data_IF_361947447385
#
_entry.id   IF_361947447385
#
_cell.length_a   1.000
_cell.length_b   1.000
_cell.length_c   1.000
_cell.angle_alpha   90.00
_cell.angle_beta   90.00
_cell.angle_gamma   90.00
#
_symmetry.space_group_name_H-M   'P 1'
#
loop_
_entity.id
_entity.type
_entity.pdbx_description
1 polymer ?
#
# COMPACT_ATOMS: atom_id res chain seq x y z
N UNK A 1 9.30 2.10 24.69
CA UNK A 1 9.90 2.58 23.75
C UNK A 1 9.53 2.42 22.23
N UNK A 2 8.95 3.75 21.63
CA UNK A 2 8.56 3.60 20.41
C UNK A 2 9.93 3.99 19.19
N UNK A 3 9.48 2.82 18.62
CA UNK A 3 10.25 2.42 17.38
C UNK A 3 10.60 3.67 16.32
N UNK A 4 11.51 4.34 16.20
CA UNK A 4 11.50 5.68 15.76
C UNK A 4 11.75 5.52 14.25
N UNK A 5 10.78 4.55 13.94
CA UNK A 5 10.76 4.18 11.78
C UNK A 5 9.35 3.90 11.00
N UNK A 6 8.53 4.69 11.84
CA UNK A 6 7.27 4.26 10.84
C UNK A 6 7.82 5.72 9.84
N UNK A 7 8.39 5.00 8.41
CA UNK A 7 7.95 5.38 7.71
C UNK A 7 7.38 6.34 7.08
N UNK A 8 7.58 7.19 7.05
CA UNK A 8 6.85 8.44 6.35
C UNK A 8 7.59 8.76 4.76
N UNK A 9 6.97 8.25 3.89
CA UNK A 9 6.96 8.51 2.44
C UNK A 9 5.73 9.15 1.61
N UNK A 10 6.02 10.63 1.87
CA UNK A 10 4.86 10.95 0.81
C UNK A 10 5.76 11.59 -0.66
N UNK A 11 5.54 10.64 -1.71
CA UNK A 11 5.78 11.74 -2.76
C UNK A 11 4.85 12.00 -3.85
N UNK A 12 4.39 13.12 -3.56
CA UNK A 12 3.22 13.92 -4.24
C UNK A 12 4.02 14.60 -4.87
N UNK A 13 4.08 13.40 -6.33
CA UNK A 13 4.53 13.89 -7.62
C UNK A 13 2.85 13.74 -8.77
N UNK A 14 2.84 14.87 -8.99
CA UNK A 14 1.57 14.73 -10.11
C UNK A 14 1.50 13.82 -11.37
N UNK A 15 -0.10 12.77 -10.66
CA UNK A 15 0.05 11.79 -11.08
C UNK A 15 0.39 11.20 -12.87
N UNK A 16 0.75 10.97 -13.02
CA UNK A 16 0.93 10.77 -14.44
C UNK A 16 -0.67 10.01 -15.12
N UNK A 17 -0.65 10.22 -16.64
CA UNK A 17 -2.02 8.86 -16.50
C UNK A 17 -2.04 7.80 -16.61
N UNK A 18 -2.78 7.29 -15.92
CA UNK A 18 -3.36 5.54 -15.57
C UNK A 18 -2.82 5.05 -17.25
N UNK A 19 -2.00 5.04 -17.38
CA UNK A 19 -1.55 4.09 -18.44
C UNK A 19 -1.74 2.51 -17.89
N UNK A 20 -2.96 1.87 -18.64
CA UNK A 20 -3.00 1.03 -18.13
C UNK A 20 -2.16 0.07 -18.96
N UNK A 21 -0.94 -0.53 -18.03
CA UNK A 21 0.72 -1.50 -18.31
C UNK A 21 -0.54 -2.65 -18.28
N UNK A 22 -0.19 -3.28 -19.73
CA UNK A 22 -0.88 -4.73 -20.05
C UNK A 22 0.05 -5.59 -19.50
N UNK A 23 -0.29 -6.73 -18.42
CA UNK A 23 -0.12 -7.02 -17.40
C UNK A 23 0.17 -8.62 -18.92
N UNK A 24 1.81 -9.07 -19.53
CA UNK A 24 1.48 -9.96 -19.89
C UNK A 24 1.17 -11.63 -19.42
N UNK A 25 1.40 -11.58 -17.83
CA UNK A 25 1.28 -13.16 -17.10
C UNK A 25 -0.14 -13.06 -16.48
N UNK A 26 -1.24 -13.74 -17.15
CA UNK A 26 -2.05 -14.10 -15.83
C UNK A 26 -1.77 -14.90 -14.80
N UNK A 27 -2.54 -14.88 -13.92
CA UNK A 27 -2.80 -15.82 -12.39
C UNK A 27 -3.44 -16.94 -13.60
N UNK A 28 -2.92 -18.66 -13.60
CA UNK A 28 -3.14 -19.40 -14.55
C UNK A 28 -3.98 -20.31 -13.63
N UNK A 29 -5.06 -20.67 -13.74
CA UNK A 29 -5.80 -21.93 -12.57
C UNK A 29 -6.20 -22.85 -13.85
N UNK A 30 -6.54 -24.17 -12.77
CA UNK A 30 -7.69 -25.51 -14.38
C UNK A 30 -8.41 -24.91 -14.37
N UNK A 31 -8.98 -25.33 -15.95
CA UNK A 31 -10.62 -24.89 -15.99
C UNK A 31 -11.21 -25.31 -15.35
N UNK A 32 -10.82 -26.51 -14.73
CA UNK A 32 -12.07 -27.48 -13.65
C UNK A 32 -12.19 -26.87 -12.16
N UNK A 33 -11.31 -25.57 -12.21
CA UNK A 33 -11.73 -24.60 -10.65
C UNK A 33 -12.97 -25.11 -10.35
N UNK A 34 -13.01 -25.89 -8.61
CA UNK A 34 -14.37 -26.13 -8.15
C UNK A 34 -14.21 -25.12 -7.14
N UNK A 35 -13.28 -24.56 -6.70
CA UNK A 35 -13.20 -24.02 -5.03
C UNK A 35 -13.36 -22.81 -5.40
N UNK A 36 -14.62 -22.16 -4.41
CA UNK A 36 -15.69 -21.22 -4.45
C UNK A 36 -14.86 -19.98 -3.78
N UNK A 37 -14.87 -18.50 -3.98
CA UNK A 37 -14.39 -17.61 -3.37
C UNK A 37 -13.86 -17.52 -1.94
N UNK A 38 -13.36 -17.40 -1.22
CA UNK A 38 -12.77 -17.42 0.40
C UNK A 38 -13.61 -16.39 0.98
N UNK A 39 -14.33 -16.44 2.18
CA UNK A 39 -14.46 -15.15 3.01
C UNK A 39 -13.11 -14.80 3.45
N UNK A 40 -13.13 -13.11 3.58
CA UNK A 40 -12.21 -12.12 3.61
C UNK A 40 -11.65 -12.14 4.83
N UNK A 41 -12.39 -12.72 5.60
CA UNK A 41 -11.51 -12.61 7.04
C UNK A 41 -11.20 -14.05 7.90
N UNK A 42 -10.84 -14.93 6.34
CA UNK A 42 -10.88 -16.16 6.42
C UNK A 42 -9.06 -15.99 5.88
N UNK A 43 -9.27 -15.43 4.65
CA UNK A 43 -7.82 -15.20 4.14
C UNK A 43 -6.52 -15.37 5.18
N UNK A 44 -5.37 -16.54 4.84
CA UNK A 44 -4.75 -16.85 5.50
C UNK A 44 -4.87 -17.45 7.08
N UNK A 45 -5.75 -18.17 7.19
CA UNK A 45 -6.08 -18.60 8.16
C UNK A 45 -6.05 -20.33 7.98
N UNK A 46 -5.45 -21.03 8.76
CA UNK A 46 -5.40 -22.22 9.13
C UNK A 46 -6.13 -23.15 9.05
N UNK A 47 -7.45 -22.71 9.91
CA UNK A 47 -8.63 -22.72 10.25
C UNK A 47 -9.66 -23.39 9.36
N UNK A 48 -9.86 -23.26 7.84
CA UNK A 48 -11.03 -23.03 6.94
C UNK A 48 -11.41 -24.53 6.16
N UNK A 49 -12.98 -24.54 6.09
CA UNK A 49 -13.27 -25.93 5.94
C UNK A 49 -12.84 -25.94 4.20
N UNK A 50 -12.78 -25.07 3.44
CA UNK A 50 -12.17 -25.22 2.15
C UNK A 50 -10.68 -25.59 1.79
N UNK A 51 -10.61 -26.59 2.22
CA UNK A 51 -8.78 -27.66 1.83
C UNK A 51 -8.93 -27.70 0.19
N UNK A 52 -8.43 -27.04 -0.26
CA UNK A 52 -7.83 -27.33 -1.58
C UNK A 52 -7.01 -28.75 -1.88
N UNK A 53 -7.04 -29.39 -2.34
CA UNK A 53 -6.73 -30.72 -2.79
C UNK A 53 -5.46 -30.32 -3.15
N UNK A 54 -4.25 -31.10 -2.67
CA UNK A 54 -3.25 -31.47 -3.23
C UNK A 54 -3.24 -31.33 -4.81
N UNK A 55 -3.73 -32.02 -5.63
CA UNK A 55 -3.67 -32.28 -6.77
C UNK A 55 -3.88 -30.65 -8.00
N UNK A 56 -5.31 -30.29 -7.12
CA UNK A 56 -5.05 -28.70 -7.61
C UNK A 56 -3.90 -27.77 -7.43
N UNK A 57 -3.31 -27.96 -6.20
CA UNK A 57 -1.77 -26.94 -5.87
C UNK A 57 -0.93 -27.40 -6.54
N UNK A 58 -0.38 -28.80 -6.74
CA UNK A 58 0.27 -28.69 -8.01
C UNK A 58 -0.12 -28.93 -9.38
N UNK A 59 -1.19 -28.42 -9.44
CA UNK A 59 -1.79 -28.03 -11.15
C UNK A 59 -1.20 -26.44 -10.87
N UNK A 60 -1.87 -25.61 -9.86
CA UNK A 60 -1.20 -24.63 -10.40
C UNK A 60 -0.26 -24.33 -10.35
N UNK A 61 0.96 -24.88 -9.28
CA UNK A 61 2.33 -25.12 -9.41
C UNK A 61 2.72 -25.07 -10.86
N UNK A 62 2.06 -26.27 -11.56
CA UNK A 62 2.87 -26.43 -12.80
C UNK A 62 2.28 -25.73 -14.06
N UNK A 63 0.97 -25.34 -13.85
CA UNK A 63 0.54 -24.32 -14.88
C UNK A 63 1.49 -23.14 -14.71
N UNK A 64 1.99 -22.01 -13.36
CA UNK A 64 2.56 -21.11 -13.55
C UNK A 64 3.97 -21.36 -13.77
N UNK A 65 4.54 -22.40 -12.98
CA UNK A 65 6.12 -22.61 -13.15
C UNK A 65 6.10 -22.42 -14.60
N UNK A 66 5.54 -22.92 -15.64
CA UNK A 66 5.89 -23.08 -17.11
C UNK A 66 5.98 -21.69 -17.86
N UNK A 67 5.17 -21.06 -17.54
CA UNK A 67 4.51 -19.33 -17.52
C UNK A 67 5.59 -18.24 -17.06
N UNK A 68 6.19 -18.67 -16.37
CA UNK A 68 7.55 -17.52 -15.56
C UNK A 68 8.61 -17.16 -16.71
N UNK A 69 8.12 -15.95 -16.34
CA UNK A 69 8.73 -14.97 -17.64
C UNK A 69 10.15 -14.82 -17.63
N UNK A 70 10.78 -15.55 -16.11
CA UNK A 70 11.77 -15.92 -15.82
C UNK A 70 12.60 -16.87 -15.40
N UNK A 71 13.29 -17.64 -16.34
CA UNK A 71 13.12 -19.36 -16.51
C UNK A 71 14.25 -19.71 -14.60
N UNK A 72 15.15 -18.75 -14.63
CA UNK A 72 16.19 -18.65 -13.15
C UNK A 72 15.16 -18.78 -11.75
N UNK A 73 13.97 -17.92 -12.07
CA UNK A 73 12.86 -17.94 -10.62
C UNK A 73 11.71 -18.93 -10.94
N UNK A 74 11.35 -19.25 -11.98
CA UNK A 74 10.72 -19.92 -12.39
C UNK A 74 9.37 -21.15 -10.79
N UNK A 75 10.55 -21.46 -10.17
CA UNK A 75 10.10 -22.54 -8.95
C UNK A 75 9.78 -21.38 -7.47
N UNK A 76 10.99 -20.54 -7.63
CA UNK A 76 10.11 -19.18 -6.63
C UNK A 76 8.81 -18.54 -6.75
N UNK A 77 8.91 -18.14 -8.49
CA UNK A 77 7.48 -17.63 -8.83
C UNK A 77 5.98 -18.50 -8.70
N UNK A 78 5.92 -19.58 -8.82
CA UNK A 78 5.42 -20.72 -9.26
C UNK A 78 4.77 -20.80 -8.00
N UNK A 79 5.61 -21.39 -6.68
CA UNK A 79 5.70 -21.49 -5.57
C UNK A 79 4.71 -20.60 -4.94
N UNK A 80 5.30 -19.69 -5.16
CA UNK A 80 4.45 -18.11 -4.16
C UNK A 80 2.66 -17.96 -4.80
N UNK A 81 2.67 -17.97 -6.25
CA UNK A 81 1.19 -18.33 -6.40
C UNK A 81 0.43 -19.27 -6.26
N UNK A 82 1.24 -20.66 -5.80
CA UNK A 82 0.32 -21.40 -5.47
C UNK A 82 -0.09 -21.27 -3.93
N UNK A 83 1.01 -20.92 -3.03
CA UNK A 83 0.62 -20.44 -1.53
C UNK A 83 -0.22 -19.64 -1.40
N UNK A 84 -0.24 -18.21 -2.46
CA UNK A 84 -1.22 -17.19 -2.18
C UNK A 84 -2.89 -18.00 -2.67
N UNK A 85 -2.63 -18.60 -3.84
CA UNK A 85 -4.02 -19.77 -3.74
C UNK A 85 -4.13 -20.61 -2.72
N UNK A 86 -3.70 -20.99 -1.74
CA UNK A 86 -3.78 -21.72 -0.92
C UNK A 86 -4.65 -20.86 0.36
N UNK A 87 -3.78 -19.75 0.78
CA UNK A 87 -3.93 -18.91 1.36
C UNK A 87 -5.58 -18.53 1.28
N UNK A 88 -5.97 -18.58 0.00
CA UNK A 88 -7.29 -17.98 -0.61
C UNK A 88 -7.91 -16.52 -1.05
N UNK A 89 -6.71 -16.09 -1.70
CA UNK A 89 -6.23 -15.13 -2.44
C UNK A 89 -7.17 -14.76 -3.58
N UNK A 90 -7.59 -15.76 -4.55
CA UNK A 90 -8.61 -16.31 -5.11
C UNK A 90 -9.95 -15.70 -5.23
N UNK A 91 -10.19 -15.12 -5.83
CA UNK A 91 -11.74 -14.42 -6.16
C UNK A 91 -12.19 -14.37 -7.54
N UNK A 92 -12.48 -15.33 -8.48
CA UNK A 92 -12.63 -15.24 -9.66
C UNK A 92 -13.67 -14.25 -10.46
N UNK A 93 -14.49 -13.76 -9.98
CA UNK A 93 -15.81 -13.22 -10.38
C UNK A 93 -15.44 -11.94 -10.28
N UNK A 94 -13.96 -11.26 -9.56
CA UNK A 94 -13.69 -10.10 -9.79
C UNK A 94 -12.15 -9.83 -9.91
N UNK A 95 -11.91 -10.84 -10.55
CA UNK A 95 -10.18 -10.48 -10.92
C UNK A 95 -9.98 -11.53 -12.52
N UNK A 96 -10.18 -10.43 -13.20
CA UNK A 96 -9.87 -10.39 -14.71
C UNK A 96 -8.60 -11.58 -15.17
N UNK A 97 -7.52 -10.70 -14.38
CA UNK A 97 -6.28 -11.11 -14.64
C UNK A 97 -6.09 -12.99 -14.39
N UNK A 98 -6.67 -13.40 -14.21
CA UNK A 98 -7.20 -14.98 -13.61
C UNK A 98 -7.51 -15.82 -14.90
N UNK A 99 -6.95 -16.41 -15.59
CA UNK A 99 -6.63 -16.87 -17.16
C UNK A 99 -7.33 -18.42 -16.67
N UNK A 100 -8.15 -19.17 -17.21
CA UNK A 100 -8.12 -20.23 -17.49
C UNK A 100 -7.34 -21.49 -18.07
N UNK A 101 -6.56 -22.70 -17.43
CA UNK A 101 -6.40 -23.12 -18.83
C UNK A 101 -6.62 -24.62 -18.59
N UNK A 102 -6.25 -25.92 -19.70
CA UNK A 102 -6.47 -27.48 -19.57
C UNK A 102 -5.33 -27.66 -17.95
N UNK A 103 -5.87 -28.41 -17.49
CA UNK A 103 -5.08 -29.40 -16.65
C UNK A 103 -3.79 -29.53 -17.36
N UNK A 104 -2.25 -29.55 -16.65
CA UNK A 104 -1.63 -30.96 -17.03
C UNK A 104 -2.07 -32.29 -16.97
N UNK A 105 -1.65 -33.07 -17.47
CA UNK A 105 -1.74 -34.44 -17.09
C UNK A 105 -1.16 -34.77 -15.53
N UNK A 106 -2.32 -35.11 -14.32
CA UNK A 106 -1.88 -35.17 -12.95
C UNK A 106 -0.49 -35.72 -12.87
N UNK A 107 0.22 -37.00 -13.24
CA UNK A 107 1.76 -37.51 -13.76
C UNK A 107 2.60 -36.14 -13.62
N UNK A 108 2.04 -35.64 -14.86
CA UNK A 108 3.29 -34.41 -15.34
C UNK A 108 3.44 -33.34 -13.91
N UNK A 109 2.30 -32.97 -14.28
CA UNK A 109 2.18 -31.86 -12.95
C UNK A 109 3.13 -32.35 -11.67
N UNK A 110 2.78 -33.69 -10.64
CA UNK A 110 3.31 -34.68 -10.07
C UNK A 110 4.72 -34.13 -10.02
N UNK A 111 5.05 -34.68 -11.28
CA UNK A 111 6.88 -34.89 -11.84
C UNK A 111 7.07 -33.73 -12.02
N UNK A 112 6.58 -32.34 -12.20
CA UNK A 112 7.21 -31.00 -12.21
C UNK A 112 7.37 -30.55 -11.12
N UNK A 113 6.69 -30.65 -9.80
CA UNK A 113 6.88 -30.48 -8.90
C UNK A 113 7.40 -31.50 -7.81
N UNK A 114 7.66 -32.46 -8.31
CA UNK A 114 8.90 -33.50 -7.80
C UNK A 114 10.29 -33.44 -8.04
N UNK A 115 10.36 -33.00 -9.24
CA UNK A 115 11.69 -32.44 -9.59
C UNK A 115 11.87 -31.14 -8.58
N UNK A 116 11.22 -30.20 -8.28
CA UNK A 116 11.57 -29.17 -7.17
C UNK A 116 11.41 -29.67 -6.11
N UNK A 117 11.28 -30.62 -5.03
CA UNK A 117 10.40 -30.76 -4.39
C UNK A 117 11.83 -30.49 -3.24
N UNK A 118 13.10 -30.77 -2.92
CA UNK A 118 14.01 -30.18 -2.28
C UNK A 118 13.65 -28.71 -2.01
N UNK A 119 13.87 -28.25 -3.24
CA UNK A 119 13.90 -26.34 -3.29
C UNK A 119 12.58 -26.23 -2.66
N UNK A 120 11.48 -26.69 -3.39
CA UNK A 120 10.20 -26.28 -2.73
C UNK A 120 10.22 -26.02 -1.05
N UNK A 121 10.60 -27.52 -0.35
CA UNK A 121 10.66 -27.20 0.78
C UNK A 121 11.48 -26.56 1.56
N UNK A 122 12.35 -26.36 1.15
CA UNK A 122 13.31 -25.06 1.85
C UNK A 122 12.62 -23.56 2.15
N UNK A 123 12.22 -23.55 0.13
CA UNK A 123 11.78 -22.55 0.19
C UNK A 123 9.86 -22.04 0.07
N UNK A 124 9.15 -23.00 0.86
CA UNK A 124 7.83 -23.01 0.86
C UNK A 124 7.67 -21.94 2.51
N UNK A 125 8.02 -22.25 3.79
CA UNK A 125 8.03 -21.11 4.67
C UNK A 125 8.24 -19.77 4.34
N UNK A 126 8.88 -19.62 3.57
CA UNK A 126 9.05 -18.05 3.14
C UNK A 126 8.68 -17.73 1.44
N UNK A 127 7.91 -18.43 1.02
CA UNK A 127 6.58 -18.20 0.10
C UNK A 127 5.79 -17.85 0.78
N UNK A 128 5.29 -19.08 1.78
CA UNK A 128 3.76 -18.86 2.58
C UNK A 128 3.77 -17.53 3.35
N UNK A 129 4.37 -17.26 3.98
CA UNK A 129 4.79 -16.02 4.19
C UNK A 129 4.55 -14.54 3.51
N UNK A 130 5.26 -14.87 2.12
CA UNK A 130 5.37 -13.68 1.25
C UNK A 130 3.97 -14.00 0.69
N UNK A 131 3.47 -14.83 0.00
CA UNK A 131 1.73 -15.06 -0.73
C UNK A 131 0.97 -14.46 0.35
N UNK A 132 0.95 -14.52 1.71
CA UNK A 132 0.17 -13.63 2.94
C UNK A 132 0.70 -12.19 2.72
N UNK A 133 1.29 -12.15 3.55
CA UNK A 133 1.64 -10.11 3.35
C UNK A 133 2.32 -9.48 2.16
N UNK A 134 2.50 -10.22 1.39
CA UNK A 134 2.77 -9.26 0.32
C UNK A 134 1.59 -8.42 -0.76
N UNK A 135 0.54 -8.99 -0.69
CA UNK A 135 -0.43 -8.44 -1.60
C UNK A 135 -0.97 -7.28 -0.50
N UNK A 136 -1.28 -7.16 0.76
CA UNK A 136 -1.66 -6.38 1.87
C UNK A 136 -0.67 -5.62 1.80
N UNK A 137 0.87 -5.46 1.78
CA UNK A 137 1.53 -4.33 1.75
C UNK A 137 1.62 -3.91 -0.14
N UNK A 138 1.13 -4.20 -0.93
CA UNK A 138 0.81 -3.98 -2.08
C UNK A 138 -0.60 -3.07 -2.05
N UNK A 139 -1.24 -2.92 -1.67
CA UNK A 139 -2.55 -2.27 -0.79
C UNK A 139 -1.98 -0.92 -0.50
N UNK A 140 -1.30 -0.48 0.62
CA UNK A 140 -0.58 0.04 1.23
C UNK A 140 0.12 0.99 0.24
N UNK A 141 0.75 0.39 -0.40
CA UNK A 141 2.17 1.00 -1.41
C UNK A 141 1.00 1.59 -2.34
N UNK A 142 0.14 0.65 -3.01
CA UNK A 142 -0.86 1.73 -4.01
C UNK A 142 -1.43 2.93 -3.92
N UNK A 143 -1.81 2.77 -2.45
CA UNK A 143 -3.09 3.83 -1.60
C UNK A 143 -1.42 5.15 -1.52
N UNK A 144 -0.69 4.67 -1.39
CA UNK A 144 0.60 5.89 -1.00
C UNK A 144 1.63 6.19 -2.15
N UNK A 145 1.41 5.39 -3.32
CA UNK A 145 1.96 6.11 -4.45
C UNK A 145 0.46 6.68 -5.77
N UNK A 146 -0.68 6.33 -4.85
CA UNK A 146 -1.58 6.80 -5.70
C UNK A 146 -1.90 5.76 -7.00
N UNK A 147 -1.07 5.08 -7.62
CA UNK A 147 -0.98 4.51 -8.92
C UNK A 147 -0.54 2.95 -8.63
N UNK A 148 -0.84 2.07 -9.76
CA UNK A 148 -0.15 0.87 -9.93
C UNK A 148 1.60 0.37 -10.07
N UNK A 149 2.04 -0.36 -9.78
CA UNK A 149 3.67 -0.27 -10.15
C UNK A 149 3.92 -0.03 -11.30
N UNK A 150 4.93 0.48 -11.73
CA UNK A 150 5.42 1.05 -12.76
C UNK A 150 7.23 0.78 -12.81
N UNK A 151 7.23 0.51 -13.91
CA UNK A 151 9.02 0.24 -14.51
C UNK A 151 9.75 1.49 -14.00
N UNK A 152 9.72 2.49 -14.56
CA UNK A 152 10.04 3.50 -14.88
C UNK A 152 10.18 4.00 -12.73
N UNK A 153 9.40 3.52 -12.20
CA UNK A 153 9.61 3.85 -10.46
C UNK A 153 9.82 2.43 -9.95
N UNK A 154 10.08 1.25 -10.28
CA UNK A 154 10.82 0.17 -9.91
C UNK A 154 11.31 0.03 -8.36
N UNK A 155 12.19 1.12 -8.43
CA UNK A 155 13.14 1.69 -7.16
C UNK A 155 12.66 1.81 -5.86
N UNK A 156 11.35 2.87 -6.29
CA UNK A 156 10.35 3.13 -5.40
C UNK A 156 9.75 2.39 -4.53
N UNK A 157 9.18 1.47 -5.24
CA UNK A 157 8.50 0.36 -5.18
C UNK A 157 9.18 -0.53 -4.51
N UNK A 158 10.24 -0.91 -4.50
CA UNK A 158 11.02 -1.82 -3.99
C UNK A 158 11.43 -1.46 -2.76
N UNK A 159 11.70 0.13 -2.59
CA UNK A 159 11.91 0.75 -1.50
C UNK A 159 10.66 0.66 -0.19
N UNK A 160 9.84 0.91 -0.76
CA UNK A 160 8.40 0.98 0.11
C UNK A 160 8.05 -0.37 0.81
N UNK A 161 8.25 -1.47 -0.19
CA UNK A 161 7.98 -3.01 0.33
C UNK A 161 9.00 -3.05 1.27
N UNK A 162 10.48 -3.30 1.32
CA UNK A 162 11.41 -3.49 1.59
C UNK A 162 11.13 -2.66 2.96
N UNK A 163 11.22 -1.51 2.84
CA UNK A 163 10.74 -0.62 3.97
C UNK A 163 9.68 -1.38 5.38
N UNK A 164 8.71 -1.40 4.27
CA UNK A 164 7.14 -2.41 4.85
C UNK A 164 7.72 -3.26 5.79
N UNK A 165 8.62 -4.28 4.91
CA UNK A 165 8.65 -5.56 5.59
C UNK A 165 9.31 -5.37 6.33
N UNK A 166 10.82 -4.74 6.85
CA UNK A 166 11.28 -4.58 7.78
C UNK A 166 10.03 -4.06 9.01
N UNK A 167 8.95 -3.37 8.87
CA UNK A 167 8.82 -2.39 9.88
C UNK A 167 8.18 -3.43 10.16
N UNK A 168 7.34 -4.85 9.74
CA UNK A 168 6.55 -6.18 9.99
C UNK A 168 7.41 -6.81 10.57
N UNK A 169 8.77 -6.61 10.83
CA UNK A 169 9.50 -7.88 11.34
C UNK A 169 9.68 -9.11 10.45
N UNK A 170 9.55 -9.11 8.99
CA UNK A 170 9.28 -9.79 7.84
C UNK A 170 10.70 -9.96 7.18
N UNK A 171 11.78 -9.61 7.20
CA UNK A 171 13.10 -9.44 6.65
C UNK A 171 13.26 -10.64 6.05
N UNK A 172 13.28 -12.22 6.51
CA UNK A 172 12.86 -13.21 5.68
C UNK A 172 12.37 -13.07 4.12
N UNK A 173 11.28 -12.38 3.98
CA UNK A 173 10.51 -12.14 2.65
C UNK A 173 11.16 -11.31 2.06
N UNK A 174 12.56 -10.30 2.24
CA UNK A 174 13.03 -9.27 1.39
C UNK A 174 13.77 -10.19 0.33
N UNK A 175 13.73 -9.42 -1.28
CA UNK A 175 14.52 -10.41 -2.30
C UNK A 175 13.72 -11.34 -2.62
N UNK A 176 12.74 -12.24 -2.28
CA UNK A 176 11.99 -13.23 -2.31
C UNK A 176 11.89 -13.49 -3.98
N UNK A 177 12.11 -12.44 -4.59
CA UNK A 177 12.01 -12.25 -5.97
C UNK A 177 12.43 -10.93 -6.61
N UNK A 178 13.20 -10.94 -7.89
CA UNK A 178 13.48 -9.92 -8.47
C UNK A 178 12.00 -8.42 -8.45
N UNK A 179 12.03 -7.15 -8.17
CA UNK A 179 10.61 -6.77 -7.89
C UNK A 179 9.72 -6.71 -9.16
N UNK A 180 9.89 -6.45 -10.24
CA UNK A 180 9.47 -6.61 -11.88
C UNK A 180 9.02 -7.84 -11.48
N UNK A 181 9.67 -8.91 -11.09
CA UNK A 181 9.00 -10.24 -11.20
C UNK A 181 7.97 -10.57 -10.22
N UNK A 182 8.36 -10.07 -9.12
CA UNK A 182 7.38 -9.99 -7.90
C UNK A 182 6.01 -9.03 -8.02
N UNK A 183 6.17 -7.60 -8.07
CA UNK A 183 5.04 -6.96 -8.22
C UNK A 183 3.99 -6.94 -9.96
N UNK A 184 5.01 -6.87 -10.59
CA UNK A 184 4.29 -6.74 -11.73
C UNK A 184 3.64 -7.92 -12.43
N UNK A 185 4.31 -9.46 -12.19
CA UNK A 185 3.96 -10.22 -12.44
C UNK A 185 3.41 -11.58 -11.52
N UNK A 186 3.87 -11.51 -10.15
CA UNK A 186 3.49 -13.00 -9.72
C UNK A 186 2.17 -11.83 -8.82
N UNK A 187 1.84 -11.32 -8.09
CA UNK A 187 0.76 -11.41 -7.46
C UNK A 187 -0.14 -9.98 -8.08
N UNK A 188 0.10 -9.31 -8.69
CA UNK A 188 -0.69 -8.51 -9.69
C UNK A 188 -2.43 -8.86 -9.67
N UNK A 189 -2.88 -9.88 -10.09
CA UNK A 189 -3.68 -10.85 -10.59
C UNK A 189 -4.91 -10.94 -9.20
N UNK A 190 -4.08 -10.29 -8.01
CA UNK A 190 -5.26 -10.20 -6.78
C UNK A 190 -6.08 -9.10 -6.48
N UNK A 191 -5.69 -7.95 -6.85
CA UNK A 191 -6.20 -6.52 -7.18
C UNK A 191 -6.13 -5.80 -5.97
N UNK A 192 -6.37 -4.13 -5.46
CA UNK A 192 -6.71 -3.60 -5.08
C UNK A 192 -7.97 -3.75 -4.11
N UNK A 193 -8.89 -4.12 -5.08
CA UNK A 193 -10.47 -4.82 -4.67
C UNK A 193 -10.15 -5.80 -3.53
N UNK A 194 -9.72 -7.19 -4.00
CA UNK A 194 -9.38 -8.30 -2.79
C UNK A 194 -8.50 -7.77 -1.86
N UNK A 195 -7.35 -6.96 -2.17
CA UNK A 195 -6.28 -6.76 -1.07
C UNK A 195 -7.02 -5.66 0.05
N UNK A 196 -7.81 -4.55 -0.32
CA UNK A 196 -8.85 -3.92 0.53
C UNK A 196 -9.58 -4.90 1.53
N UNK A 197 -10.69 -5.81 0.92
CA UNK A 197 -11.30 -6.38 1.57
C UNK A 197 -10.50 -7.26 2.86
N UNK A 198 -10.01 -7.72 2.33
CA UNK A 198 -9.02 -8.58 2.98
C UNK A 198 -8.76 -7.75 4.45
N UNK A 199 -7.84 -7.35 4.04
CA UNK A 199 -7.54 -6.21 5.07
C UNK A 199 -8.05 -5.72 6.00
N UNK A 200 -9.36 -4.83 5.51
CA UNK A 200 -10.69 -4.45 6.60
C UNK A 200 -11.04 -5.48 7.17
N UNK A 201 -11.47 -6.79 6.29
CA UNK A 201 -11.75 -7.65 7.45
C UNK A 201 -10.99 -8.21 8.73
N UNK A 202 -9.94 -8.21 8.40
CA UNK A 202 -8.69 -8.56 9.20
C UNK A 202 -7.90 -7.74 10.23
N UNK A 203 -8.40 -6.67 10.35
CA UNK A 203 -7.88 -5.13 10.87
C UNK A 203 -8.13 -5.66 12.44
N UNK A 204 -8.92 -6.12 13.17
CA UNK A 204 -9.29 -6.78 14.45
C UNK A 204 -8.82 -8.17 15.28
N UNK A 205 -7.94 -8.74 13.80
CA UNK A 205 -7.32 -10.10 13.99
C UNK A 205 -6.31 -9.98 15.00
N UNK A 206 -5.39 -10.88 15.45
CA UNK A 206 -4.46 -10.17 16.12
C UNK A 206 -3.16 -10.91 15.17
N UNK A 207 -4.00 -11.98 14.47
CA UNK A 207 -2.72 -12.77 13.15
C UNK A 207 -1.97 -11.36 12.29
N UNK A 208 -2.77 -10.18 11.86
CA UNK A 208 -2.44 -9.21 10.99
C UNK A 208 -1.39 -8.24 12.04
N UNK A 209 -0.04 -8.23 11.27
CA UNK A 209 1.11 -7.34 12.21
C UNK A 209 0.21 -5.75 12.21
N UNK A 210 1.00 -5.42 13.12
CA UNK A 210 0.49 -4.20 13.64
C UNK A 210 0.61 -3.09 13.31
N UNK A 211 1.90 -3.13 12.18
CA UNK A 211 1.85 -2.04 11.11
C UNK A 211 1.44 -2.10 9.64
N UNK A 212 0.41 -2.99 9.72
CA UNK A 212 -0.36 -3.09 8.26
C UNK A 212 -1.44 -2.17 8.80
N UNK A 213 -2.05 -3.06 10.45
CA UNK A 213 -3.17 -2.19 11.12
C UNK A 213 -2.92 -0.84 11.45
N UNK A 214 -2.14 -0.25 11.80
CA UNK A 214 -1.40 1.25 11.62
C UNK A 214 -1.72 1.48 10.39
N UNK A 215 -1.02 1.16 9.36
CA UNK A 215 -1.04 1.41 7.98
C UNK A 215 -3.02 1.53 7.12
N UNK A 216 -3.49 0.37 7.41
CA UNK A 216 -4.63 0.53 6.81
C UNK A 216 -6.03 2.00 6.90
N UNK A 217 -5.60 2.79 8.14
CA UNK A 217 -6.37 3.81 8.04
C UNK A 217 -5.66 5.40 7.57
N UNK A 218 -4.00 5.34 6.70
CA UNK A 218 -3.21 5.82 6.53
C UNK A 218 -4.55 6.80 5.32
N UNK A 219 -4.12 7.78 4.96
CA UNK A 219 -4.60 8.69 4.21
C UNK A 219 -4.20 8.56 2.77
N UNK A 220 -4.86 8.51 1.39
CA UNK A 220 -3.99 8.32 0.43
C UNK A 220 -3.29 9.48 -0.21
N UNK A 221 -2.19 9.02 -0.87
CA UNK A 221 -1.52 10.14 -1.81
C UNK A 221 -1.93 11.64 -2.33
N UNK A 222 -3.10 11.35 -2.52
CA UNK A 222 -3.46 12.29 -2.86
C UNK A 222 -4.31 13.56 -1.99
N UNK A 223 -4.14 13.37 -1.01
CA UNK A 223 -4.60 13.49 0.83
C UNK A 223 -3.34 14.38 1.22
N UNK A 224 -1.71 13.75 0.48
CA UNK A 224 -0.66 14.08 1.47
C UNK A 224 -0.46 15.39 1.75
N UNK A 225 -0.74 16.48 1.52
CA UNK A 225 -1.02 18.23 1.46
C UNK A 225 -1.73 18.18 2.69
N UNK A 226 -2.96 17.89 3.06
CA UNK A 226 -3.71 17.85 4.16
C UNK A 226 -3.18 17.04 5.45
N UNK A 227 -3.12 15.84 5.10
CA UNK A 227 -2.26 14.93 6.43
C UNK A 227 -0.66 15.40 7.03
N UNK A 228 0.07 16.08 5.88
CA UNK A 228 1.03 16.76 6.45
C UNK A 228 0.55 18.25 7.16
N UNK A 229 -0.27 19.09 6.75
CA UNK A 229 -0.84 20.11 7.32
C UNK A 229 -1.36 19.71 8.87
N UNK A 230 -2.28 18.62 8.91
CA UNK A 230 -2.89 18.52 10.36
C UNK A 230 -1.30 17.92 10.95
N UNK A 231 -0.55 17.23 11.02
CA UNK A 231 0.53 16.94 11.76
C UNK A 231 1.47 18.01 12.11
N UNK A 232 1.33 19.13 11.29
CA UNK A 232 2.04 20.52 11.96
C UNK A 232 1.23 21.16 12.38
N UNK A 233 -0.63 21.27 12.38
CA UNK A 233 -1.11 21.77 13.19
C UNK A 233 -0.97 21.29 14.93
N UNK A 234 -0.93 19.70 14.86
CA UNK A 234 -1.08 18.96 16.09
C UNK A 234 -0.11 19.27 16.98
N UNK A 235 1.56 19.40 16.00
CA UNK A 235 3.11 19.97 16.51
C UNK A 235 2.95 21.30 17.64
N UNK A 236 1.87 22.19 16.33
CA UNK A 236 1.72 23.52 16.35
C UNK A 236 1.11 23.62 18.36
N UNK A 237 0.09 22.94 18.28
CA UNK A 237 -0.90 23.00 19.23
C UNK A 237 -0.42 22.59 20.26
N UNK A 238 0.61 21.18 19.98
CA UNK A 238 1.67 20.62 21.51
C UNK A 238 2.94 21.73 22.01
N UNK A 239 3.06 22.68 21.21
CA UNK A 239 4.13 23.75 21.54
C UNK A 239 3.37 25.23 22.16
N UNK A 240 1.87 25.13 22.10
CA UNK A 240 1.19 26.48 22.79
C UNK A 240 1.50 27.95 21.50
N UNK A 241 2.00 27.34 20.24
CA UNK A 241 1.90 28.01 19.36
C UNK A 241 0.63 27.80 17.94
N UNK A 242 -0.12 27.41 18.17
CA UNK A 242 -1.62 27.19 17.54
C UNK A 242 -2.05 28.33 17.70
N UNK A 243 -2.23 29.43 18.79
CA UNK A 243 -3.41 30.58 18.60
C UNK A 243 -2.56 31.71 17.99
N UNK A 244 -1.39 31.74 17.84
CA UNK A 244 -0.52 32.81 17.22
C UNK A 244 -0.74 32.95 15.69
N UNK A 245 -0.93 31.91 15.02
CA UNK A 245 -1.20 31.23 13.95
C UNK A 245 -2.84 31.24 13.66
N UNK A 246 -3.48 30.45 14.25
CA UNK A 246 -5.55 30.25 14.39
C UNK A 246 -5.97 31.31 14.57
N UNK A 247 -5.57 32.70 15.79
CA UNK A 247 -6.35 33.88 15.62
C UNK A 247 -6.03 34.90 15.06
N UNK A 248 -5.34 34.82 14.35
CA UNK A 248 -6.07 35.63 12.40
C UNK A 248 -7.09 35.31 12.05
N UNK A 249 -7.70 34.08 12.39
CA UNK A 249 -8.64 33.81 11.28
C UNK A 249 -8.34 33.31 9.71
N UNK A 250 -6.63 33.02 9.49
CA UNK A 250 -6.65 32.86 8.37
C UNK A 250 -6.70 31.49 7.56
N UNK A 251 -6.48 30.81 8.41
CA UNK A 251 -6.05 29.35 8.34
C UNK A 251 -7.87 29.07 8.95
N UNK A 252 -8.79 27.96 8.52
CA UNK A 252 -8.99 26.73 9.39
C UNK A 252 -8.88 25.82 9.97
N UNK A 253 -8.43 25.59 11.22
CA UNK A 253 -7.65 24.19 11.38
C UNK A 253 -8.39 23.08 11.88
N UNK A 254 -9.64 23.29 12.10
CA UNK A 254 -10.96 22.78 12.67
C UNK A 254 -11.43 21.42 10.88
N UNK A 255 -11.69 22.72 10.15
CA UNK A 255 -12.23 22.03 8.91
C UNK A 255 -10.60 21.30 8.06
N UNK A 256 -9.77 21.12 8.16
CA UNK A 256 -8.45 20.21 7.78
C UNK A 256 -8.27 18.86 8.82
N UNK A 257 -8.57 19.08 10.39
CA UNK A 257 -8.74 18.43 11.51
C UNK A 257 -9.41 17.37 10.44
N UNK A 258 -10.77 17.57 10.37
CA UNK A 258 -12.47 16.97 10.21
C UNK A 258 -12.23 16.54 8.99
N UNK A 259 -11.62 17.04 7.75
CA UNK A 259 -11.39 16.74 6.63
C UNK A 259 -10.56 15.43 6.84
N UNK A 260 -9.55 15.11 7.12
CA UNK A 260 -8.94 14.35 7.40
C UNK A 260 -9.24 13.05 7.96
N UNK A 261 -9.87 13.50 9.46
CA UNK A 261 -10.60 12.24 10.05
C UNK A 261 -11.56 11.34 8.96
N UNK A 262 -12.36 12.04 8.13
CA UNK A 262 -13.41 11.89 7.61
C UNK A 262 -12.45 10.71 6.38
N UNK A 263 -11.84 11.51 5.55
CA UNK A 263 -10.52 10.27 4.74
C UNK A 263 -9.96 9.44 5.61
N UNK A 264 -9.41 9.35 6.98
CA UNK A 264 -8.84 8.24 7.36
C UNK A 264 -9.94 7.65 7.72
N UNK A 265 -11.21 7.41 7.87
CA UNK A 265 -12.34 6.44 8.43
C UNK A 265 -12.56 5.92 7.11
N UNK A 266 -12.50 6.67 5.61
CA UNK A 266 -12.58 5.19 4.43
C UNK A 266 -11.54 6.11 3.24
N UNK A 267 -10.27 5.09 3.54
CA UNK A 267 -9.09 6.16 2.88
C UNK A 267 -9.43 6.10 0.87
N UNK A 268 -10.08 4.63 0.59
CA UNK A 268 -10.21 4.16 -0.35
C UNK A 268 -11.27 5.00 -1.19
N UNK A 269 -11.85 5.62 -0.69
CA UNK A 269 -13.29 6.56 -1.30
C UNK A 269 -12.15 7.63 -1.59
N UNK A 270 -11.64 8.06 -1.15
CA UNK A 270 -10.92 9.19 -1.06
C UNK A 270 -9.08 8.88 -2.06
N UNK A 271 -9.01 7.66 -2.82
CA UNK A 271 -7.80 7.37 -3.19
C UNK A 271 -8.77 7.58 -5.24
N UNK A 272 -7.24 8.62 -5.47
CA UNK A 272 -7.65 8.58 -6.70
C UNK A 272 -8.16 7.75 -8.15
N UNK A 273 -7.93 6.47 -7.75
CA UNK A 273 -8.15 4.99 -8.23
C UNK A 273 -9.20 4.58 -7.72
N UNK A 274 -10.37 4.96 -6.91
CA UNK A 274 -11.03 4.39 -6.13
C UNK A 274 -12.01 3.17 -6.85
N UNK A 275 -12.10 3.60 -8.05
CA UNK A 275 -12.81 2.22 -9.13
C UNK A 275 -12.41 1.11 -9.04
N UNK A 276 -10.86 0.94 -8.57
CA UNK A 276 -10.01 -0.11 -8.63
C UNK A 276 -9.77 -1.00 -7.01
N UNK A 277 -10.79 -0.19 -6.65
CA UNK A 277 -11.26 -1.00 -4.83
C UNK A 277 -12.72 -1.09 -4.67
N UNK A 278 -13.45 -0.91 -6.21
CA UNK A 278 -15.08 -1.20 -5.83
C UNK A 278 -15.89 -0.16 -5.13
N UNK A 279 -15.16 0.58 -5.03
CA UNK A 279 -16.07 1.83 -4.05
C UNK A 279 -16.60 2.60 -4.96
N UNK A 280 -17.72 3.11 -4.63
CA UNK A 280 -18.03 4.25 -4.55
C UNK A 280 -17.23 5.25 -4.71
N UNK A 281 -17.23 6.87 -5.26
CA UNK A 281 -16.59 7.89 -5.05
C UNK A 281 -17.23 8.34 -3.94
N UNK A 282 -16.83 9.64 -3.88
CA UNK A 282 -17.12 10.85 -2.95
C UNK A 282 -18.08 11.85 -3.58
N UNK A 283 -19.00 12.14 -3.02
CA UNK A 283 -20.03 12.80 -3.42
C UNK A 283 -19.89 14.38 -3.46
N UNK A 284 -20.24 14.91 -4.62
CA UNK A 284 -20.14 16.11 -4.59
C UNK A 284 -20.02 17.16 -3.51
N UNK A 285 -21.07 16.85 -2.50
CA UNK A 285 -20.83 17.65 -1.37
C UNK A 285 -19.44 17.40 -0.76
N UNK A 286 -19.02 16.29 -0.61
CA UNK A 286 -17.76 15.72 0.50
C UNK A 286 -16.67 16.37 -0.58
N UNK A 287 -16.70 16.53 -1.72
CA UNK A 287 -15.73 16.43 -2.62
C UNK A 287 -15.56 18.28 -2.63
N UNK A 288 -16.15 18.78 -2.89
CA UNK A 288 -16.23 19.92 -2.24
C UNK A 288 -15.75 21.10 -1.34
N UNK A 289 -16.13 20.08 0.14
CA UNK A 289 -15.56 19.85 1.13
C UNK A 289 -13.91 20.22 1.65
N UNK A 290 -13.32 18.84 0.76
CA UNK A 290 -12.37 18.18 0.47
C UNK A 290 -11.59 19.35 -0.20
N UNK A 291 -12.16 20.11 -1.29
CA UNK A 291 -11.41 21.25 -1.74
C UNK A 291 -11.34 22.37 -1.21
N UNK A 292 -11.93 22.79 -0.34
CA UNK A 292 -11.90 23.79 0.37
C UNK A 292 -11.07 23.88 1.75
N UNK A 293 -11.19 22.81 1.80
CA UNK A 293 -9.81 22.16 3.02
C UNK A 293 -8.53 21.88 2.57
N UNK A 294 -8.32 21.59 1.34
CA UNK A 294 -6.64 21.72 0.10
C UNK A 294 -6.55 22.91 -0.08
N UNK A 295 -7.71 24.30 -0.30
CA UNK A 295 -7.06 25.67 -0.45
C UNK A 295 -6.93 26.00 0.92
N UNK A 296 -7.47 25.35 2.15
CA UNK A 296 -7.08 26.08 3.32
C UNK A 296 -5.42 25.51 3.61
N UNK A 297 -5.45 24.26 3.62
CA UNK A 297 -3.74 23.77 3.04
C UNK A 297 -2.75 24.29 2.48
N UNK A 298 -3.00 24.74 1.25
CA UNK A 298 -2.19 25.55 0.35
C UNK A 298 -1.84 26.65 0.99
N UNK A 299 -3.00 27.55 1.30
CA UNK A 299 -2.56 28.80 1.85
C UNK A 299 -1.84 28.86 3.50
N UNK A 300 -1.92 27.52 4.32
CA UNK A 300 -0.94 27.30 5.30
C UNK A 300 0.66 27.01 5.07
N UNK A 301 0.20 26.09 3.79
CA UNK A 301 2.00 25.48 3.65
C UNK A 301 3.05 26.12 3.77
N UNK A 302 2.88 28.34 3.00
CA UNK A 302 4.29 28.60 3.95
C UNK A 302 4.57 28.55 5.43
N UNK A 303 3.92 28.34 5.78
CA UNK A 303 3.41 28.67 7.77
C UNK A 303 4.07 27.27 8.01
N UNK A 304 3.36 26.35 7.65
CA UNK A 304 3.67 25.03 8.09
C UNK A 304 5.12 24.19 7.55
N UNK A 305 5.69 24.63 6.16
CA UNK A 305 7.07 23.82 5.53
C UNK A 305 8.26 25.13 6.73
N UNK A 306 8.01 26.16 6.81
CA UNK A 306 8.88 27.25 7.37
C UNK A 306 8.39 26.68 9.05
N UNK A 307 7.84 26.08 9.72
CA UNK A 307 8.00 25.50 10.84
C UNK A 307 8.64 23.91 10.47
N UNK A 308 8.16 23.42 10.06
CA UNK A 308 9.22 22.04 9.60
C UNK A 308 10.65 22.05 9.71
N UNK A 309 10.93 23.54 8.53
CA UNK A 309 12.40 23.66 8.35
C UNK A 309 13.10 24.58 9.72
N UNK A 310 12.29 24.75 10.42
CA UNK A 310 13.30 25.95 11.54
C UNK A 310 12.83 25.44 13.00
N UNK A 311 11.68 24.94 13.40
CA UNK A 311 10.32 24.94 14.36
C UNK A 311 10.81 23.52 14.76
N UNK A 312 11.61 22.40 14.21
CA UNK A 312 11.30 20.91 14.59
C UNK A 312 13.01 20.54 14.29
N UNK A 313 13.76 20.50 15.75
CA UNK A 313 14.96 19.95 15.53
C UNK A 313 14.92 18.18 15.78
N UNK A 314 13.94 17.40 15.26
CA UNK A 314 13.62 16.32 15.19
C UNK A 314 12.90 15.79 14.00
N UNK A 315 13.35 14.29 13.70
CA UNK A 315 13.71 13.99 12.24
C UNK A 315 12.10 13.63 11.69
N UNK A 316 11.03 13.78 12.60
CA UNK A 316 10.21 13.09 12.09
C UNK A 316 9.64 13.59 10.97
N UNK A 317 9.48 14.92 10.65
CA UNK A 317 8.64 15.87 9.63
C UNK A 317 9.33 16.20 8.26
N UNK A 318 10.83 16.01 8.63
CA UNK A 318 11.91 17.04 8.03
C UNK A 318 11.79 16.31 6.73
N UNK A 319 11.33 14.79 6.48
CA UNK A 319 11.07 14.53 5.23
C UNK A 319 10.32 14.40 4.13
N UNK A 320 8.93 15.26 4.76
CA UNK A 320 8.37 15.72 3.96
C UNK A 320 8.11 16.76 3.15
N UNK A 321 7.98 16.51 2.16
CA UNK A 321 8.07 17.48 0.73
C UNK A 321 6.48 17.85 0.62
N UNK A 322 5.77 17.69 1.20
CA UNK A 322 4.19 17.33 0.43
C UNK A 322 3.79 19.23 0.59
N UNK A 323 4.41 19.93 1.25
CA UNK A 323 4.19 21.17 1.18
C UNK A 323 5.24 22.32 0.59
N UNK A 324 6.16 21.58 0.20
CA UNK A 324 7.37 22.06 -0.19
C UNK A 324 7.02 23.27 -1.58
N UNK A 325 6.25 22.69 -2.63
CA UNK A 325 5.86 22.95 -3.85
C UNK A 325 5.08 24.22 -3.66
N UNK A 326 3.94 24.25 -2.39
CA UNK A 326 2.72 25.13 -2.46
C UNK A 326 3.77 26.51 -1.51
N UNK A 327 4.58 26.05 -0.01
CA UNK A 327 5.34 27.26 -0.03
C UNK A 327 6.04 28.02 -0.47
N UNK A 328 6.77 27.63 -1.56
CA UNK A 328 7.18 28.25 -2.74
C UNK A 328 7.11 29.01 -3.46
N UNK A 329 4.93 28.74 -3.67
CA UNK A 329 4.41 29.68 -4.16
C UNK A 329 4.28 31.43 -3.47
N UNK A 330 4.96 31.06 -2.14
CA UNK A 330 4.82 32.32 -1.04
C UNK A 330 6.27 32.55 -0.53
N UNK A 331 7.25 33.01 -1.04
CA UNK A 331 8.62 32.48 -0.26
C UNK A 331 8.93 33.80 0.59
N UNK A 332 7.70 34.45 0.40
CA UNK A 332 7.82 36.10 1.21
C UNK A 332 7.53 35.61 2.88
N UNK A 333 6.34 34.96 2.87
CA UNK A 333 5.66 34.46 3.99
C UNK A 333 6.30 33.42 4.69
N UNK A 334 7.01 32.23 4.00
CA UNK A 334 8.23 31.82 4.48
C UNK A 334 9.02 31.66 5.33
N UNK A 335 9.55 32.70 4.55
CA UNK A 335 10.67 33.44 5.04
C UNK A 335 10.42 34.19 6.24
N UNK A 336 9.68 34.95 6.76
CA UNK A 336 9.35 35.59 7.36
C UNK A 336 9.10 34.87 8.94
N UNK A 337 7.92 33.64 8.73
CA UNK A 337 7.53 32.60 9.25
C UNK A 337 9.09 31.74 10.10
N UNK A 338 10.05 31.30 9.35
CA UNK A 338 11.47 31.29 9.33
C UNK A 338 11.91 31.86 10.45
N UNK A 339 11.99 33.50 10.27
CA UNK A 339 12.75 34.12 11.52
C UNK A 339 11.97 34.07 12.33
N UNK A 340 10.28 33.75 12.78
CA UNK A 340 9.99 33.82 13.80
C UNK A 340 9.83 32.75 14.98
N UNK A 341 10.05 31.59 13.96
CA UNK A 341 10.51 29.88 14.60
C UNK A 341 11.77 29.88 14.77
N UNK A 342 12.44 30.39 14.53
CA UNK A 342 14.02 29.97 14.79
C UNK A 342 13.85 31.38 16.43
N UNK A 343 12.86 32.59 16.71
CA UNK A 343 12.99 32.76 18.17
C UNK A 343 11.98 31.81 19.19
N UNK A 344 11.84 30.70 18.80
CA UNK A 344 10.70 29.60 19.75
C UNK A 344 12.00 28.66 19.90
N UNK A 345 12.98 28.36 18.73
CA UNK A 345 13.51 27.37 18.86
C UNK A 345 15.20 27.32 19.67
N UNK A 346 15.04 27.98 20.52
CA UNK A 346 16.35 28.13 21.57
C UNK A 346 16.04 28.19 23.04
N UNK A 347 17.25 27.42 23.55
CA UNK A 347 18.01 26.32 23.29
C UNK A 347 17.54 24.67 23.73
#
# INVERSE_FOLDING_TARGET
MFNKALLQYKVARAAPPLFIVAKPNPMTLPKEWAYPTKPAVDVGSVHDRTTISIRDLLQVYALNKSRCPDPANAVSFALLRMEAVKAGWVDVANQPEIARADPWDDDTARRSFLTDYRRIMDECPRAARAAYCLPLISEFIFRATGHPWRADEERLYDDLYRSTLIACHLPGVIGYLPPWLLYHEALHWIGPARQMEVLKAQLDLPSLPYELKYRACQAPAGTALLDTSVQVIDALESLNLAEEFGRSGAYDFELLKTVLEAVKKDPFKYHQSYHRYGVDPPTTAELSTLEKAKEVAIKFAPVAQAFIESGLGDASLSNQTALERHADLNPKMKKRCKTLFRKYTLP
#
